data_IF_414982047674
#
_entry.id   IF_414982047674
#
_cell.length_a   1.000
_cell.length_b   1.000
_cell.length_c   1.000
_cell.angle_alpha   90.00
_cell.angle_beta   90.00
_cell.angle_gamma   90.00
#
_symmetry.space_group_name_H-M   'P 1'
#
loop_
_entity.id
_entity.type
_entity.pdbx_description
1 polymer ?
#
# COMPACT_ATOMS: atom_id res chain seq x y z
N UNK A 1 51.45 -4.77 28.61
CA UNK A 1 52.35 -4.46 27.47
C UNK A 1 51.30 -4.45 26.22
N UNK A 2 50.88 -3.43 25.42
CA UNK A 2 50.30 -3.21 24.37
C UNK A 2 49.63 -2.15 24.43
N UNK A 3 50.34 -1.26 23.88
CA UNK A 3 50.20 1.04 23.64
C UNK A 3 49.40 0.29 22.67
N UNK A 4 48.18 1.38 22.44
CA UNK A 4 47.46 1.90 21.41
C UNK A 4 47.50 3.49 21.59
N UNK A 5 48.40 3.80 20.60
CA UNK A 5 48.42 5.37 20.23
C UNK A 5 47.59 6.57 20.01
N UNK A 6 47.26 7.70 20.92
CA UNK A 6 46.70 8.27 20.31
C UNK A 6 46.73 9.32 19.33
N UNK A 7 46.04 10.03 18.50
CA UNK A 7 46.49 10.89 17.55
C UNK A 7 44.94 12.24 17.69
N UNK A 8 45.94 12.87 18.36
CA UNK A 8 44.99 14.10 18.63
C UNK A 8 45.51 15.13 17.10
N UNK A 9 45.13 15.63 16.69
CA UNK A 9 45.21 17.03 15.71
C UNK A 9 43.87 18.17 15.85
N UNK A 10 44.44 18.94 16.91
CA UNK A 10 44.30 20.40 16.73
C UNK A 10 45.31 20.84 15.79
N UNK A 11 45.18 22.02 15.46
CA UNK A 11 44.32 23.64 15.04
C UNK A 11 45.05 24.01 13.96
N UNK A 12 43.74 25.06 13.09
CA UNK A 12 44.12 26.22 13.26
C UNK A 12 43.15 26.76 12.55
N UNK A 13 42.28 27.98 12.77
CA UNK A 13 41.74 29.00 12.13
C UNK A 13 42.15 29.89 11.15
N UNK A 14 41.40 30.53 9.93
CA UNK A 14 41.43 31.99 9.89
C UNK A 14 40.32 32.48 8.69
N UNK A 15 39.55 32.70 9.03
CA UNK A 15 38.89 34.19 8.00
C UNK A 15 37.95 33.93 7.07
N UNK A 16 37.23 35.03 7.33
CA UNK A 16 35.83 35.14 6.21
C UNK A 16 36.60 36.49 5.39
N UNK A 17 35.67 37.03 4.54
CA UNK A 17 34.50 37.77 4.62
C UNK A 17 33.25 37.37 4.01
N UNK A 18 32.14 37.91 4.27
CA UNK A 18 30.62 38.61 3.70
C UNK A 18 30.78 39.47 2.66
N UNK A 19 29.87 39.72 2.26
CA UNK A 19 29.74 40.89 0.70
C UNK A 19 28.45 41.45 1.31
N UNK A 20 28.49 42.82 1.66
CA UNK A 20 27.59 43.40 1.98
C UNK A 20 26.76 44.35 0.85
N UNK A 21 25.38 44.42 1.15
CA UNK A 21 24.49 45.13 -0.04
C UNK A 21 24.96 46.57 -0.41
N UNK A 22 24.93 47.41 -1.12
CA UNK A 22 25.59 48.71 -1.49
C UNK A 22 24.22 49.42 -1.91
N UNK A 23 23.52 50.30 -1.35
CA UNK A 23 22.35 51.16 -2.02
C UNK A 23 23.26 52.62 -2.17
N UNK A 24 23.17 53.09 -3.13
CA UNK A 24 23.59 54.62 -3.28
C UNK A 24 22.35 55.07 -4.54
N UNK A 25 21.77 56.16 -3.86
CA UNK A 25 21.18 57.42 -4.68
C UNK A 25 21.63 58.31 -4.89
N UNK A 26 21.59 59.03 -5.77
CA UNK A 26 21.29 60.81 -5.92
C UNK A 26 21.26 61.34 -7.82
N UNK A 27 20.71 62.08 -8.18
CA UNK A 27 19.80 62.52 -8.06
C UNK A 27 18.83 62.48 -10.11
N UNK A 28 17.90 63.43 -9.84
CA UNK A 28 17.38 63.84 -11.44
C UNK A 28 18.09 64.84 -12.26
N UNK A 29 17.50 65.37 -13.14
CA UNK A 29 17.09 66.26 -14.20
C UNK A 29 17.24 66.35 -15.02
N UNK A 30 15.56 66.55 -16.35
CA UNK A 30 15.83 67.31 -17.40
C UNK A 30 15.64 66.75 -18.49
N UNK A 31 14.05 66.38 -19.19
CA UNK A 31 13.73 66.61 -20.10
C UNK A 31 14.30 66.45 -21.70
N UNK A 32 13.70 65.80 -22.56
CA UNK A 32 13.13 66.26 -23.96
C UNK A 32 11.72 65.48 -24.57
N UNK A 33 10.90 66.00 -25.37
CA UNK A 33 9.89 65.76 -26.13
C UNK A 33 10.05 65.35 -27.51
N UNK A 34 9.83 64.15 -27.91
CA UNK A 34 9.30 63.94 -29.00
C UNK A 34 8.66 62.24 -29.55
N UNK A 35 7.25 62.65 -29.91
CA UNK A 35 6.36 61.40 -30.60
C UNK A 35 7.09 60.39 -31.05
N UNK A 36 6.66 58.69 -30.94
CA UNK A 36 6.24 58.04 -31.92
C UNK A 36 5.31 56.82 -31.40
N UNK A 37 4.78 56.74 -32.19
CA UNK A 37 3.48 55.10 -31.98
C UNK A 37 3.95 53.53 -31.98
N UNK A 38 3.18 52.97 -31.65
CA UNK A 38 3.12 51.41 -31.59
C UNK A 38 4.37 50.89 -30.89
N UNK A 39 4.19 49.81 -30.20
CA UNK A 39 3.68 48.28 -30.35
C UNK A 39 3.48 47.80 -29.14
N UNK A 40 2.33 47.59 -28.77
CA UNK A 40 1.92 46.46 -27.57
C UNK A 40 2.02 44.87 -28.01
N UNK A 41 3.52 44.63 -27.56
CA UNK A 41 3.54 43.64 -27.92
C UNK A 41 2.97 42.57 -26.45
N UNK A 42 2.49 42.10 -26.16
CA UNK A 42 1.92 41.52 -24.75
C UNK A 42 2.59 39.87 -25.27
N UNK A 43 3.81 39.76 -24.86
CA UNK A 43 3.89 38.15 -24.86
C UNK A 43 3.55 37.31 -23.76
N UNK A 44 2.48 37.31 -24.33
CA UNK A 44 1.92 36.20 -23.47
C UNK A 44 1.94 35.28 -23.74
N UNK A 45 2.82 34.36 -24.10
CA UNK A 45 2.77 32.47 -24.57
C UNK A 45 2.36 31.95 -23.14
N UNK A 46 1.31 31.70 -23.06
CA UNK A 46 0.52 30.67 -22.55
C UNK A 46 1.21 29.03 -23.37
N UNK A 47 1.69 28.41 -22.60
CA UNK A 47 1.49 26.89 -23.00
C UNK A 47 0.90 25.80 -23.83
N UNK A 48 0.58 26.39 -24.32
CA UNK A 48 -1.43 26.10 -24.76
C UNK A 48 -0.63 24.54 -25.94
N UNK A 49 -1.07 23.27 -25.17
CA UNK A 49 -0.37 22.17 -25.42
C UNK A 49 -1.71 22.41 -27.15
N UNK A 50 -0.33 21.91 -28.19
CA UNK A 50 -0.52 21.52 -29.63
C UNK A 50 -1.45 20.41 -29.06
N UNK A 51 -3.16 20.38 -30.16
CA UNK A 51 -4.10 19.01 -30.02
C UNK A 51 -3.59 17.99 -30.46
N UNK A 52 -2.75 18.25 -31.51
CA UNK A 52 -1.90 17.22 -32.06
C UNK A 52 -1.23 16.56 -31.64
N UNK A 53 -0.59 16.90 -30.62
CA UNK A 53 0.39 16.13 -29.58
C UNK A 53 -0.48 15.26 -28.44
N UNK A 54 -0.96 16.19 -28.22
CA UNK A 54 -2.45 14.88 -26.85
C UNK A 54 -2.99 14.24 -27.92
N UNK A 55 -3.50 14.05 -29.18
CA UNK A 55 -3.82 12.64 -29.92
C UNK A 55 -2.50 11.78 -30.45
N UNK A 56 -1.61 12.00 -30.74
CA UNK A 56 -0.48 11.49 -30.96
C UNK A 56 0.01 10.54 -29.85
N UNK A 57 -0.08 11.16 -28.57
CA UNK A 57 0.15 10.62 -27.29
C UNK A 57 -1.20 9.43 -26.95
N UNK A 58 -3.03 9.91 -27.52
CA UNK A 58 -3.97 9.23 -27.41
C UNK A 58 -3.69 7.84 -28.31
N UNK A 59 -3.21 7.97 -29.54
CA UNK A 59 -2.79 6.88 -30.18
C UNK A 59 -2.10 5.74 -30.10
N UNK A 60 -0.81 6.24 -29.33
CA UNK A 60 0.49 5.72 -28.94
C UNK A 60 -0.18 4.71 -27.57
N UNK A 61 -0.98 5.68 -26.69
CA UNK A 61 -1.38 4.53 -25.36
C UNK A 61 -2.84 3.38 -25.80
N UNK A 62 -3.53 3.77 -27.03
CA UNK A 62 -4.23 2.76 -27.49
C UNK A 62 -3.23 1.91 -28.47
N UNK A 63 -2.03 1.75 -28.79
CA UNK A 63 -1.25 1.04 -29.44
C UNK A 63 -0.44 0.51 -28.52
N UNK A 64 -0.45 1.24 -27.83
CA UNK A 64 1.00 -0.15 -26.55
C UNK A 64 0.29 -0.62 -25.63
N UNK A 65 -1.60 -0.55 -25.35
CA UNK A 65 -2.03 -0.93 -24.54
C UNK A 65 -3.31 -1.12 -24.51
N UNK A 66 -3.93 -1.92 -25.45
CA UNK A 66 -4.66 -2.12 -26.31
C UNK A 66 -6.25 -2.63 -25.39
N UNK A 67 -5.85 -3.14 -24.68
CA UNK A 67 -6.72 -3.57 -23.65
C UNK A 67 -7.39 -2.45 -22.72
N UNK A 68 -6.68 -1.44 -22.53
CA UNK A 68 -6.80 -0.27 -21.72
C UNK A 68 -8.29 0.40 -22.27
N UNK A 69 -9.12 0.63 -21.26
CA UNK A 69 -10.46 1.03 -21.72
C UNK A 69 -10.36 2.54 -21.87
N UNK A 70 -10.69 2.72 -23.05
CA UNK A 70 -11.22 4.16 -23.93
C UNK A 70 -10.98 5.53 -23.12
N UNK A 71 -12.15 5.15 -22.24
CA UNK A 71 -12.85 6.04 -21.63
C UNK A 71 -11.73 6.55 -20.36
N UNK A 72 -11.05 5.17 -19.63
CA UNK A 72 -9.72 5.34 -18.77
C UNK A 72 -8.15 6.55 -19.65
N UNK A 73 -8.15 6.03 -20.98
CA UNK A 73 -7.01 6.99 -22.08
C UNK A 73 -7.73 8.12 -21.54
N UNK A 74 -8.76 8.36 -21.92
CA UNK A 74 -9.64 10.13 -22.37
C UNK A 74 -9.13 10.83 -20.89
N UNK A 75 -9.69 10.02 -19.67
CA UNK A 75 -9.44 10.87 -18.74
C UNK A 75 -7.76 11.11 -17.86
N UNK A 76 -7.28 9.82 -18.53
CA UNK A 76 -5.96 10.51 -18.24
C UNK A 76 -5.19 11.31 -19.11
N UNK A 77 -5.23 11.10 -20.50
CA UNK A 77 -4.87 12.56 -21.17
C UNK A 77 -5.06 13.78 -20.46
N UNK A 78 -6.73 14.13 -20.23
CA UNK A 78 -6.90 15.25 -19.49
C UNK A 78 -6.41 15.55 -18.56
N UNK A 79 -6.37 14.75 -17.48
CA UNK A 79 -5.18 14.96 -16.29
C UNK A 79 -3.74 15.16 -16.58
N UNK A 80 -2.92 14.72 -17.54
CA UNK A 80 -1.80 15.18 -18.41
C UNK A 80 -2.13 16.38 -19.05
N UNK A 81 -3.36 17.09 -19.33
CA UNK A 81 -3.34 18.12 -20.08
C UNK A 81 -3.45 19.38 -19.09
N UNK A 82 -4.40 18.93 -18.03
CA UNK A 82 -4.44 19.99 -16.90
C UNK A 82 -3.01 19.78 -16.18
N UNK A 83 -2.41 19.00 -15.89
CA UNK A 83 -1.12 18.96 -15.07
C UNK A 83 0.05 20.14 -16.07
N UNK A 84 0.18 19.74 -17.38
CA UNK A 84 0.74 20.88 -18.28
C UNK A 84 0.12 22.39 -18.06
N UNK A 85 -0.72 22.26 -18.11
CA UNK A 85 -1.47 23.81 -17.99
C UNK A 85 -1.52 24.75 -16.67
N UNK A 86 -1.50 23.89 -15.56
CA UNK A 86 -1.60 24.19 -14.31
C UNK A 86 0.61 24.26 -13.80
N UNK A 87 1.26 23.83 -14.89
CA UNK A 87 3.07 23.93 -14.89
C UNK A 87 3.23 22.96 -13.68
N UNK A 88 2.78 22.23 -13.47
CA UNK A 88 2.90 20.45 -12.49
C UNK A 88 4.76 20.63 -13.22
N UNK A 89 5.24 20.12 -12.17
CA UNK A 89 7.03 20.25 -12.91
C UNK A 89 6.69 18.66 -12.65
N UNK A 90 6.75 18.03 -13.99
CA UNK A 90 7.55 16.26 -14.06
C UNK A 90 8.02 16.39 -15.39
N UNK A 91 8.22 14.71 -14.89
CA UNK A 91 9.16 13.85 -16.01
C UNK A 91 7.97 13.28 -17.38
N UNK A 92 9.11 12.31 -18.05
CA UNK A 92 8.12 12.14 -19.59
C UNK A 92 7.05 10.40 -19.03
N UNK A 93 7.44 9.98 -17.94
CA UNK A 93 7.27 8.87 -17.55
C UNK A 93 5.31 9.12 -16.59
N UNK A 94 4.81 8.44 -17.60
CA UNK A 94 3.11 8.22 -16.71
C UNK A 94 2.79 6.71 -16.22
N UNK A 95 2.60 6.76 -15.14
CA UNK A 95 2.18 5.86 -14.35
C UNK A 95 0.68 5.96 -14.24
N UNK A 96 -0.10 4.69 -14.82
CA UNK A 96 -1.54 4.62 -14.47
C UNK A 96 -1.85 3.67 -13.65
N UNK A 97 -2.84 3.64 -12.90
CA UNK A 97 -3.30 2.67 -12.11
C UNK A 97 -5.01 2.94 -12.41
N UNK A 98 -5.63 1.86 -13.04
CA UNK A 98 -7.09 1.58 -12.79
C UNK A 98 -7.47 0.38 -11.87
N UNK A 99 -8.15 1.69 -10.96
CA UNK A 99 -8.94 0.87 -9.64
C UNK A 99 -10.31 -0.13 -9.94
N UNK A 100 -10.87 0.88 -11.05
CA UNK A 100 -12.45 -0.30 -11.76
C UNK A 100 -12.58 -1.65 -12.10
N UNK A 101 -10.85 -2.11 -12.07
CA UNK A 101 -10.36 -3.96 -12.81
C UNK A 101 -10.57 -4.12 -11.26
N UNK A 102 -10.58 -5.68 -11.01
CA UNK A 102 -10.48 -5.83 -9.97
C UNK A 102 -9.09 -6.49 -9.74
N UNK A 103 -8.45 -6.53 -8.15
CA UNK A 103 -7.03 -6.48 -7.78
C UNK A 103 -6.32 -8.15 -8.47
N UNK A 104 -7.02 -9.31 -8.59
CA UNK A 104 -6.40 -9.68 -9.47
C UNK A 104 -5.76 -9.90 -11.07
N UNK A 105 -6.52 -8.93 -11.58
CA UNK A 105 -5.65 -8.49 -13.01
C UNK A 105 -4.75 -7.46 -13.01
N UNK A 106 -3.81 -7.49 -13.71
CA UNK A 106 -2.78 -6.47 -14.32
C UNK A 106 -3.29 -5.04 -14.51
N UNK A 107 -3.54 -4.16 -13.83
CA UNK A 107 -4.11 -2.84 -13.49
C UNK A 107 -3.24 -1.22 -13.17
N UNK A 108 -1.87 -1.84 -13.43
CA UNK A 108 -1.14 -0.90 -13.52
C UNK A 108 -0.04 -0.90 -15.06
N UNK A 109 0.01 0.31 -15.58
CA UNK A 109 0.55 1.09 -16.82
C UNK A 109 1.62 1.45 -16.04
N UNK A 110 2.90 1.92 -17.19
CA UNK A 110 3.91 2.68 -16.81
C UNK A 110 4.45 2.82 -18.13
N UNK A 111 4.28 4.21 -19.02
CA UNK A 111 4.55 4.87 -20.22
C UNK A 111 5.76 5.34 -19.81
N UNK A 112 6.58 5.35 -21.17
CA UNK A 112 7.51 6.63 -21.25
C UNK A 112 6.69 6.95 -22.55
N UNK A 113 6.72 8.56 -22.12
CA UNK A 113 5.83 8.99 -23.37
C UNK A 113 6.60 9.99 -24.56
N UNK A 114 7.66 10.26 -24.20
CA UNK A 114 8.62 10.25 -24.95
C UNK A 114 9.21 9.60 -25.98
N UNK A 115 9.76 8.49 -25.44
CA UNK A 115 10.17 6.66 -26.23
C UNK A 115 8.72 6.42 -26.48
N UNK A 116 7.56 6.84 -26.24
CA UNK A 116 6.42 6.44 -27.19
C UNK A 116 6.25 4.95 -27.03
N UNK A 117 6.45 4.60 -25.42
CA UNK A 117 6.39 2.97 -25.43
C UNK A 117 5.48 2.74 -23.75
N UNK A 118 5.61 1.55 -23.69
CA UNK A 118 5.24 0.46 -22.58
C UNK A 118 6.06 -0.14 -21.68
N UNK A 119 6.59 0.88 -20.70
CA UNK A 119 7.49 0.20 -19.71
C UNK A 119 6.81 -1.21 -19.27
N UNK A 120 5.71 -1.16 -18.42
CA UNK A 120 5.51 -2.13 -17.23
C UNK A 120 4.01 -2.17 -17.40
N UNK A 121 3.50 -3.53 -17.24
CA UNK A 121 2.05 -3.83 -17.53
C UNK A 121 2.11 -4.59 -15.99
N UNK A 122 1.33 -4.60 -14.72
CA UNK A 122 1.86 -5.70 -13.54
C UNK A 122 0.32 -5.16 -12.71
N UNK A 123 0.44 -6.17 -11.50
CA UNK A 123 -0.77 -6.32 -10.57
C UNK A 123 -0.13 -4.75 -9.67
N UNK A 124 -1.48 -4.39 -9.22
CA UNK A 124 -1.17 -3.37 -8.10
C UNK A 124 -2.68 -3.41 -7.37
N UNK A 125 -1.75 -3.51 -5.75
CA UNK A 125 -2.82 -3.63 -4.54
C UNK A 125 -3.48 -2.48 -4.05
N UNK A 126 -4.13 -2.35 -3.49
CA UNK A 126 -4.87 -1.31 -2.67
C UNK A 126 -4.96 -1.28 -1.26
N UNK A 127 -5.67 -0.60 -0.33
CA UNK A 127 -5.96 -0.45 0.96
C UNK A 127 -6.91 -1.24 1.32
N UNK A 128 -7.07 -1.86 2.54
CA UNK A 128 -7.59 -2.91 3.64
C UNK A 128 -9.34 -2.39 3.60
N UNK A 129 -9.47 -1.27 3.42
CA UNK A 129 -10.71 -0.27 3.67
C UNK A 129 -11.38 -0.44 2.32
N UNK A 130 -10.69 -0.33 0.96
CA UNK A 130 -11.22 -0.32 0.11
C UNK A 130 -11.73 -1.39 -0.87
N UNK A 131 -11.99 -2.31 -0.29
CA UNK A 131 -12.49 -3.57 -0.53
C UNK A 131 -11.84 -4.85 -0.86
N UNK A 132 -12.19 -5.56 -0.88
CA UNK A 132 -11.13 -6.83 -0.97
C UNK A 132 -11.01 -7.49 -2.16
N UNK A 133 -11.84 -8.08 -3.71
CA UNK A 133 -11.42 -8.17 -4.65
C UNK A 133 -11.60 -7.11 -5.79
N UNK A 134 -12.56 -6.19 -5.36
CA UNK A 134 -12.63 -5.29 -6.55
C UNK A 134 -12.42 -3.92 -5.51
N UNK A 135 -12.05 -2.94 -5.99
CA UNK A 135 -11.80 -1.63 -5.16
C UNK A 135 -12.93 -0.80 -4.96
N UNK A 136 -13.81 -0.33 -4.24
CA UNK A 136 -15.05 0.26 -3.93
C UNK A 136 -15.19 1.00 -3.33
N UNK A 137 -14.62 1.59 -2.42
CA UNK A 137 -13.87 2.45 -1.73
C UNK A 137 -12.75 3.22 -1.64
N UNK A 138 -12.85 5.08 -1.16
CA UNK A 138 -11.52 5.56 -1.19
C UNK A 138 -12.08 6.93 -0.47
N UNK A 139 -10.56 7.22 0.39
CA UNK A 139 -10.55 7.97 1.52
C UNK A 139 -9.36 8.71 1.24
N UNK A 140 -9.91 9.71 1.58
CA UNK A 140 -8.63 10.99 1.59
C UNK A 140 -7.97 11.43 3.28
N UNK A 141 -8.74 10.76 4.09
CA UNK A 141 -8.98 10.96 5.48
C UNK A 141 -7.74 10.50 6.38
N UNK A 142 -7.02 10.73 7.27
CA UNK A 142 -6.20 10.37 8.01
C UNK A 142 -6.51 8.86 8.71
N UNK A 143 -5.37 7.32 8.94
CA UNK A 143 -6.01 6.49 9.20
C UNK A 143 -7.48 5.57 8.53
N UNK A 144 -7.73 6.40 7.48
CA UNK A 144 -8.99 5.46 6.67
C UNK A 144 -8.52 4.19 6.37
N UNK A 145 -7.72 3.66 6.07
CA UNK A 145 -6.73 2.33 5.43
C UNK A 145 -7.49 2.18 4.64
N UNK A 146 -8.43 3.26 3.48
CA UNK A 146 -8.29 3.27 1.97
C UNK A 146 -7.55 4.05 1.23
N UNK A 147 -7.36 3.36 0.11
CA UNK A 147 -6.75 3.86 -1.07
C UNK A 147 -7.25 5.37 -1.54
N UNK A 148 -6.44 6.16 -1.99
CA UNK A 148 -7.16 7.36 -2.63
C UNK A 148 -7.07 7.23 -4.31
N UNK A 149 -8.35 7.93 -4.83
CA UNK A 149 -7.74 8.42 -6.79
C UNK A 149 -7.08 9.89 -6.58
N UNK A 150 -7.11 10.35 -8.01
CA UNK A 150 -6.51 11.21 -8.46
C UNK A 150 -5.36 10.89 -9.00
N UNK A 151 -4.48 12.68 -9.27
CA UNK A 151 -3.10 12.52 -9.57
C UNK A 151 -2.45 13.00 -8.47
N UNK A 152 -1.49 11.96 -8.50
CA UNK A 152 0.29 12.01 -7.88
C UNK A 152 1.26 12.57 -8.79
N UNK A 153 2.03 12.95 -7.70
CA UNK A 153 3.57 13.18 -8.30
C UNK A 153 4.50 12.61 -7.56
N UNK A 154 5.43 11.74 -8.01
CA UNK A 154 6.38 10.89 -7.42
C UNK A 154 7.27 11.63 -6.91
N UNK A 155 7.77 11.01 -5.41
CA UNK A 155 9.14 12.05 -4.95
C UNK A 155 10.12 11.17 -4.74
N UNK A 156 11.34 11.45 -3.82
CA UNK A 156 11.82 10.43 -3.39
C UNK A 156 11.65 8.60 -2.65
N UNK A 157 12.61 7.84 -3.32
CA UNK A 157 12.94 6.77 -2.93
C UNK A 157 13.52 6.71 -1.95
N UNK A 158 13.03 5.87 -1.25
CA UNK A 158 13.83 5.36 0.63
C UNK A 158 13.87 3.75 0.62
N UNK A 159 14.29 3.56 1.73
CA UNK A 159 14.52 1.79 1.97
C UNK A 159 13.80 2.20 4.07
N UNK A 160 12.75 1.33 3.43
CA UNK A 160 11.80 1.29 4.96
C UNK A 160 11.36 0.07 5.03
N UNK A 161 10.50 -0.23 6.31
CA UNK A 161 9.94 -1.86 6.78
C UNK A 161 9.23 -2.51 5.36
N UNK A 162 9.24 -2.16 3.96
CA UNK A 162 8.58 -2.76 3.29
C UNK A 162 10.11 -3.15 2.01
N UNK A 163 10.88 -2.51 2.22
CA UNK A 163 11.98 -2.67 1.28
C UNK A 163 11.74 -1.43 0.57
N UNK A 164 12.28 -1.02 -0.61
CA UNK A 164 12.43 0.23 -1.48
C UNK A 164 11.33 0.62 -1.68
N UNK A 165 10.97 2.10 -1.39
CA UNK A 165 9.37 2.36 -1.04
C UNK A 165 9.29 3.95 -1.77
N UNK A 166 8.32 4.35 -2.56
CA UNK A 166 8.55 5.13 -3.06
C UNK A 166 7.06 6.69 -2.63
N UNK A 167 7.98 7.63 -2.13
CA UNK A 167 7.16 8.92 -1.68
C UNK A 167 6.10 8.93 -3.09
N UNK A 168 4.52 9.11 -2.47
CA UNK A 168 3.32 9.77 -3.14
C UNK A 168 3.18 10.96 -2.52
N UNK A 169 3.15 12.15 -3.45
CA UNK A 169 2.63 13.16 -3.01
C UNK A 169 1.42 13.36 -4.21
N UNK A 170 0.04 13.66 -3.39
CA UNK A 170 -1.18 13.72 -3.45
C UNK A 170 -1.84 15.07 -4.11
N UNK A 171 -2.05 15.68 -5.50
CA UNK A 171 -1.83 16.95 -6.47
C UNK A 171 -3.51 17.21 -6.15
N UNK A 172 -4.63 16.81 -6.29
CA UNK A 172 -5.82 16.69 -6.37
C UNK A 172 -6.59 16.36 -4.70
N UNK A 173 -6.74 17.65 -4.96
CA UNK A 173 -7.49 18.50 -3.60
C UNK A 173 -8.77 18.13 -3.30
N UNK A 174 -8.48 17.56 -2.41
CA UNK A 174 -10.07 16.71 -1.85
C UNK A 174 -9.86 14.94 -1.90
N UNK A 175 -9.04 15.18 -2.98
CA UNK A 175 -9.16 13.48 -3.41
C UNK A 175 -8.18 12.63 -2.90
N UNK A 176 -7.13 13.16 -2.80
CA UNK A 176 -5.75 12.64 -2.27
C UNK A 176 -4.76 13.56 -1.57
N UNK A 177 -4.77 15.08 -1.36
CA UNK A 177 -4.15 15.74 -1.05
C UNK A 177 -3.59 15.46 0.20
N UNK A 178 -4.13 14.40 1.15
CA UNK A 178 -3.93 14.09 2.29
C UNK A 178 -2.56 12.79 2.03
N UNK A 179 -2.22 12.45 0.95
CA UNK A 179 -1.76 11.20 0.47
C UNK A 179 0.11 11.06 1.47
N UNK A 180 0.86 12.80 1.49
CA UNK A 180 2.03 12.48 1.73
C UNK A 180 1.78 12.69 3.42
N UNK A 181 0.76 13.10 4.03
CA UNK A 181 1.01 13.08 5.82
C UNK A 181 0.03 11.93 6.22
N UNK A 182 -1.15 11.22 4.99
CA UNK A 182 -0.49 10.07 5.45
C UNK A 182 0.34 8.28 5.25
N UNK A 183 1.42 8.86 5.05
CA UNK A 183 2.12 8.08 4.30
C UNK A 183 2.01 7.14 3.60
N UNK A 184 1.58 7.54 2.61
CA UNK A 184 1.09 6.58 1.63
C UNK A 184 2.32 6.81 0.72
N UNK A 185 2.25 5.26 0.46
CA UNK A 185 4.09 5.36 -0.63
C UNK A 185 3.50 4.28 -1.68
N UNK A 186 4.25 3.96 -2.60
CA UNK A 186 4.40 2.57 -3.41
C UNK A 186 5.77 2.01 -2.69
N UNK A 187 4.89 0.60 -2.64
CA UNK A 187 5.96 -0.19 -1.85
C UNK A 187 5.75 -1.58 -2.73
N UNK A 188 6.71 -2.46 -2.36
CA UNK A 188 6.86 -4.17 -2.40
C UNK A 188 5.73 -4.66 -1.86
N UNK A 189 5.41 -5.95 -2.18
CA UNK A 189 4.40 -6.82 -1.32
C UNK A 189 4.62 -8.09 -2.00
N UNK A 190 5.32 -9.21 -1.29
CA UNK A 190 5.28 -10.82 -1.67
C UNK A 190 4.07 -10.97 -2.22
N UNK A 191 2.80 -10.52 -1.26
CA UNK A 191 1.02 -10.80 -1.43
C UNK A 191 0.62 -10.20 -2.65
N UNK A 192 1.74 -9.76 -3.57
CA UNK A 192 1.06 -9.32 -5.26
C UNK A 192 1.41 -9.71 -6.03
N UNK A 193 2.22 -10.98 -5.71
CA UNK A 193 3.12 -11.93 -6.82
C UNK A 193 2.24 -12.58 -7.80
N UNK A 194 2.47 -12.73 -9.00
CA UNK A 194 1.19 -13.41 -9.84
C UNK A 194 1.10 -15.44 -9.55
N UNK A 195 1.99 -15.44 -8.62
CA UNK A 195 1.43 -16.95 -7.94
C UNK A 195 0.67 -16.64 -7.09
N UNK A 196 1.00 -15.84 -5.76
CA UNK A 196 0.14 -15.37 -4.75
C UNK A 196 -1.35 -15.23 -5.26
N UNK A 197 -1.38 -14.45 -6.28
CA UNK A 197 -2.56 -13.97 -6.87
C UNK A 197 -3.55 -15.63 -7.31
N UNK A 198 -2.77 -16.31 -8.27
CA UNK A 198 -3.54 -17.45 -8.22
C UNK A 198 -3.96 -18.64 -7.56
N UNK A 199 -2.92 -18.57 -6.80
CA UNK A 199 -3.42 -19.60 -5.38
C UNK A 199 -4.57 -19.11 -4.49
N UNK A 200 -4.53 -17.58 -4.36
CA UNK A 200 -5.55 -17.65 -3.39
C UNK A 200 -7.04 -16.73 -3.87
N UNK A 201 -6.56 -16.42 -5.26
CA UNK A 201 -7.52 -15.65 -6.41
C UNK A 201 -7.79 -14.16 -6.13
N UNK A 202 -6.93 -13.26 -5.25
CA UNK A 202 -6.89 -12.27 -4.97
C UNK A 202 -5.36 -11.58 -4.48
N UNK A 203 -4.37 -10.74 -4.42
CA UNK A 203 -3.61 -10.39 -3.83
C UNK A 203 -3.66 -9.72 -2.52
N UNK A 204 -3.14 -9.94 -1.54
CA UNK A 204 -3.21 -9.62 -0.51
C UNK A 204 -3.49 -7.55 -0.06
N UNK A 205 -3.72 -6.83 0.66
CA UNK A 205 -4.04 -5.54 0.78
C UNK A 205 -2.97 -4.75 1.89
N UNK A 206 -2.43 -3.75 1.13
CA UNK A 206 -2.04 -2.59 2.30
C UNK A 206 -2.84 -1.53 3.17
N UNK A 207 -2.47 -0.65 3.73
CA UNK A 207 -3.32 -0.32 4.93
C UNK A 207 -3.45 1.25 3.80
N UNK A 208 -3.75 1.37 2.18
CA UNK A 208 -3.68 2.29 1.19
C UNK A 208 -2.67 2.71 0.38
N UNK A 209 -1.78 2.47 0.79
CA UNK A 209 -0.26 2.21 -0.42
C UNK A 209 -0.65 1.15 -1.52
N UNK A 210 -0.01 1.65 -2.62
CA UNK A 210 -0.53 0.51 -4.02
C UNK A 210 1.13 0.08 -3.60
N UNK A 211 0.96 -1.67 -3.18
CA UNK A 211 1.70 -2.33 -3.71
C UNK A 211 1.89 -3.14 -4.79
N UNK A 212 3.12 -3.30 -4.84
CA UNK A 212 3.57 -4.02 -6.28
C UNK A 212 4.33 -5.56 -5.72
N UNK A 213 4.30 -6.48 -7.14
CA UNK A 213 4.75 -7.57 -6.96
C UNK A 213 6.83 -7.51 -6.35
N UNK A 214 6.90 -8.18 -5.65
CA UNK A 214 8.59 -7.99 -5.42
C UNK A 214 9.35 -8.10 -6.61
N UNK A 215 9.38 -8.70 -7.95
CA UNK A 215 9.57 -8.49 -8.94
C UNK A 215 9.85 -7.79 -9.45
N UNK A 216 8.78 -6.82 -9.90
CA UNK A 216 8.61 -5.41 -10.71
C UNK A 216 9.45 -4.80 -9.81
N UNK A 217 9.19 -4.67 -8.38
CA UNK A 217 9.25 -3.39 -8.02
C UNK A 217 10.52 -2.29 -7.70
N UNK A 218 11.65 -2.83 -7.76
CA UNK A 218 12.54 -1.95 -8.11
C UNK A 218 12.46 -1.27 -9.21
N UNK A 219 12.03 -1.92 -10.29
CA UNK A 219 12.67 -1.35 -11.62
C UNK A 219 11.76 -0.53 -11.74
N UNK A 220 9.85 -0.82 -11.00
CA UNK A 220 9.11 0.36 -11.43
C UNK A 220 9.75 1.42 -10.80
N UNK A 221 9.74 1.34 -9.31
CA UNK A 221 10.20 2.50 -8.79
C UNK A 221 11.26 3.38 -8.87
N UNK A 222 11.93 2.83 -9.52
CA UNK A 222 13.59 3.71 -10.07
C UNK A 222 13.54 4.31 -11.34
N UNK A 223 11.90 3.65 -12.16
CA UNK A 223 11.79 4.41 -13.26
C UNK A 223 10.86 5.52 -13.12
N UNK A 224 9.84 5.06 -11.91
CA UNK A 224 8.73 6.22 -11.94
C UNK A 224 9.26 7.62 -10.57
N UNK A 225 10.53 7.06 -9.70
CA UNK A 225 10.86 7.98 -8.88
C UNK A 225 11.16 9.47 -10.24
N UNK A 226 11.47 10.89 -9.40
CA UNK A 226 12.06 11.74 -9.25
C UNK A 226 10.76 12.80 -10.37
N UNK A 227 9.68 12.89 -9.49
CA UNK A 227 8.20 13.92 -10.50
C UNK A 227 7.73 13.20 -11.46
N UNK A 228 7.75 11.78 -11.59
CA UNK A 228 6.82 11.15 -12.46
C UNK A 228 5.13 11.66 -12.21
N UNK A 229 4.19 11.71 -13.01
CA UNK A 229 3.14 11.67 -12.98
C UNK A 229 2.22 10.48 -12.84
N UNK A 230 1.36 9.75 -11.83
CA UNK A 230 0.88 8.66 -11.08
C UNK A 230 -0.78 9.55 -11.41
N UNK A 231 -1.20 8.44 -12.16
CA UNK A 231 -2.71 8.77 -12.10
C UNK A 231 -3.53 7.72 -11.48
N UNK A 232 -4.58 7.80 -10.53
CA UNK A 232 -5.06 6.19 -9.87
C UNK A 232 -6.65 6.99 -10.68
N UNK A 233 -7.15 5.91 -11.24
CA UNK A 233 -8.06 6.24 -11.88
C UNK A 233 -9.53 5.01 -11.09
N UNK A 234 -10.75 5.87 -11.13
CA UNK A 234 -11.97 5.08 -10.89
C UNK A 234 -13.03 6.04 -11.59
N UNK A 235 -13.94 5.46 -11.81
CA UNK A 235 -15.24 6.02 -12.48
C UNK A 235 -16.28 6.66 -11.31
N UNK A 236 -15.78 7.78 -11.14
CA UNK A 236 -16.32 8.55 -9.69
C UNK A 236 -17.07 9.82 -10.46
N UNK A 237 -18.81 10.03 -10.30
CA UNK A 237 -19.24 11.49 -10.38
C UNK A 237 -18.63 12.88 -9.61
N UNK A 238 -18.25 12.91 -8.44
CA UNK A 238 -17.39 13.30 -7.45
C UNK A 238 -15.82 13.97 -8.09
N UNK A 239 -15.28 12.81 -8.72
CA UNK A 239 -13.67 12.87 -9.23
C UNK A 239 -14.03 13.92 -10.49
N UNK A 240 -14.34 13.27 -10.73
CA UNK A 240 -15.06 13.45 -12.59
C UNK A 240 -15.71 15.09 -12.62
N UNK A 241 -16.48 15.57 -11.58
CA UNK A 241 -17.04 17.23 -11.45
C UNK A 241 -15.86 18.20 -11.03
N UNK A 242 -15.11 17.38 -9.76
CA UNK A 242 -14.85 18.57 -8.64
C UNK A 242 -13.03 18.36 -8.85
N UNK A 243 -12.47 17.47 -9.71
CA UNK A 243 -11.17 17.37 -9.89
C UNK A 243 -10.72 18.35 -10.45
N UNK A 244 -9.43 19.04 -10.47
CA UNK A 244 -8.72 20.40 -10.87
C UNK A 244 -8.33 19.84 -12.18
N UNK A 245 -7.56 18.55 -12.34
CA UNK A 245 -7.13 17.94 -13.58
C UNK A 245 -7.89 16.92 -14.14
N UNK A 246 -9.38 17.19 -14.15
CA UNK A 246 -10.27 17.08 -14.96
C UNK A 246 -11.16 17.62 -15.32
N UNK A 247 -10.51 19.30 -15.29
CA UNK A 247 -12.03 20.68 -15.82
C UNK A 247 -10.79 22.08 -15.21
N UNK A 248 -9.83 21.77 -15.95
CA UNK A 248 -8.78 22.96 -16.25
C UNK A 248 -9.55 23.89 -17.55
N UNK A 249 -9.83 23.29 -18.34
CA UNK A 249 -10.71 23.98 -20.03
C UNK A 249 -11.79 25.27 -18.96
N UNK A 250 -12.20 24.93 -18.01
CA UNK A 250 -13.36 25.31 -17.47
C UNK A 250 -13.81 26.35 -16.48
N UNK A 251 -13.66 27.85 -17.38
CA UNK A 251 -14.61 28.77 -16.74
C UNK A 251 -15.77 28.89 -16.39
N UNK A 252 -16.93 28.36 -15.69
CA UNK A 252 -18.16 27.77 -15.70
C UNK A 252 -18.51 27.00 -16.51
N UNK A 253 -19.30 26.08 -15.53
CA UNK A 253 -20.97 24.81 -15.67
C UNK A 253 -20.76 24.73 -17.60
N UNK A 254 -20.74 23.29 -17.25
CA UNK A 254 -20.58 22.64 -18.45
C UNK A 254 -21.29 20.99 -17.82
N UNK A 255 -22.89 21.01 -17.91
CA UNK A 255 -23.05 19.68 -17.25
C UNK A 255 -22.90 18.44 -18.38
N UNK A 256 -21.79 17.21 -17.53
CA UNK A 256 -21.35 16.63 -18.34
C UNK A 256 -22.74 15.72 -18.80
N UNK A 257 -23.01 14.75 -20.03
CA UNK A 257 -23.93 13.78 -20.03
C UNK A 257 -22.99 12.31 -19.55
N UNK A 258 -23.87 11.63 -18.71
CA UNK A 258 -23.17 10.58 -17.84
C UNK A 258 -23.26 9.01 -18.99
N UNK A 259 -22.74 8.61 -19.09
CA UNK A 259 -22.02 7.17 -19.05
C UNK A 259 -21.43 6.64 -18.25
N UNK A 260 -22.22 5.70 -17.57
CA UNK A 260 -21.66 4.64 -16.45
C UNK A 260 -20.43 5.01 -15.73
N UNK A 261 -21.27 6.54 -14.73
CA UNK A 261 -20.54 6.42 -13.52
C UNK A 261 -21.10 5.86 -12.03
N UNK A 262 -20.07 5.75 -11.40
CA UNK A 262 -20.35 4.96 -9.83
C UNK A 262 -20.21 6.09 -8.86
N UNK A 263 -21.13 6.03 -7.70
CA UNK A 263 -21.31 7.00 -6.35
C UNK A 263 -20.15 6.12 -5.46
N UNK A 264 -19.00 6.62 -4.98
CA UNK A 264 -18.32 6.04 -4.24
C UNK A 264 -18.82 5.66 -2.88
N UNK A 265 -19.33 5.03 -2.06
CA UNK A 265 -20.33 4.53 -0.81
C UNK A 265 -19.99 5.60 0.10
N UNK A 266 -20.40 6.16 1.05
CA UNK A 266 -20.47 7.33 1.81
C UNK A 266 -19.24 6.49 3.57
N UNK A 267 -19.18 4.94 3.75
CA UNK A 267 -18.73 4.63 4.32
C UNK A 267 -17.59 3.27 3.85
N UNK A 268 -17.28 2.79 4.26
CA UNK A 268 -16.17 1.39 3.96
C UNK A 268 -16.95 0.71 4.22
N UNK A 269 -16.82 -0.58 3.37
CA UNK A 269 -17.62 -1.69 3.30
C UNK A 269 -17.10 -2.63 4.73
N UNK A 270 -18.04 -3.28 5.10
CA UNK A 270 -17.96 -3.87 6.65
C UNK A 270 -16.93 -5.04 6.44
N UNK A 271 -15.82 -5.16 7.70
CA UNK A 271 -15.27 -6.21 7.37
C UNK A 271 -15.15 -7.22 8.65
N UNK A 272 -16.02 -8.03 8.41
CA UNK A 272 -16.47 -8.71 9.33
C UNK A 272 -14.60 -9.72 10.09
N UNK A 273 -14.37 -9.86 11.41
CA UNK A 273 -13.36 -10.34 12.10
C UNK A 273 -13.56 -11.15 12.73
N UNK A 274 -13.00 -12.73 12.40
CA UNK A 274 -13.33 -13.59 13.01
C UNK A 274 -12.45 -13.53 14.16
N UNK A 275 -12.35 -13.91 15.10
CA UNK A 275 -11.38 -13.96 16.54
C UNK A 275 -10.41 -14.67 16.30
N UNK A 276 -9.22 -14.68 16.38
CA UNK A 276 -8.19 -15.49 16.33
C UNK A 276 -7.50 -15.72 17.45
N UNK A 277 -6.53 -16.45 18.15
CA UNK A 277 -6.19 -17.56 19.50
C UNK A 277 -5.07 -17.35 19.23
N UNK A 278 -4.51 -15.85 20.99
CA UNK A 278 -3.88 -15.68 21.59
C UNK A 278 -3.63 -16.38 22.86
N UNK A 279 -2.38 -16.78 23.01
CA UNK A 279 -1.63 -17.17 24.16
C UNK A 279 -1.84 -16.03 25.39
N UNK A 280 -3.07 -16.15 26.75
CA UNK A 280 -2.96 -15.85 27.50
C UNK A 280 -2.01 -16.02 28.91
N UNK A 281 -3.16 -16.16 29.51
CA UNK A 281 -2.24 -16.85 30.86
C UNK A 281 -1.31 -18.19 30.71
N UNK A 282 0.31 -17.98 31.26
CA UNK A 282 1.00 -19.05 31.55
C UNK A 282 3.02 -18.70 30.06
N UNK A 283 2.27 -17.40 29.46
CA UNK A 283 3.21 -17.06 28.66
C UNK A 283 4.03 -15.67 29.34
N UNK A 284 5.32 -15.14 29.83
CA UNK A 284 5.90 -14.57 30.07
C UNK A 284 6.24 -13.53 29.22
N UNK A 285 5.24 -12.91 28.73
CA UNK A 285 5.18 -12.23 27.97
C UNK A 285 4.58 -10.17 28.45
N UNK A 286 4.42 -9.07 27.38
CA UNK A 286 3.72 -8.15 27.58
C UNK A 286 2.10 -8.47 27.82
N UNK A 287 1.77 -7.51 27.82
CA UNK A 287 0.19 -7.33 28.68
C UNK A 287 -0.59 -7.08 27.00
N UNK A 288 0.33 -6.45 25.71
CA UNK A 288 -0.68 -6.33 25.08
C UNK A 288 -0.64 -7.37 23.93
N UNK A 289 -2.09 -7.61 23.62
CA UNK A 289 -2.40 -8.98 22.43
C UNK A 289 -1.39 -9.08 21.14
N UNK A 290 -0.96 -7.61 20.75
CA UNK A 290 0.24 -7.88 19.78
C UNK A 290 1.48 -8.67 20.07
N UNK A 291 2.10 -8.76 21.55
CA UNK A 291 2.85 -9.03 21.53
C UNK A 291 2.70 -10.75 22.38
N UNK A 292 1.63 -11.22 22.57
CA UNK A 292 1.13 -12.57 22.50
C UNK A 292 1.31 -13.13 21.54
N UNK A 293 2.04 -14.63 21.36
CA UNK A 293 1.84 -16.01 20.70
C UNK A 293 0.36 -15.89 19.92
N UNK A 294 0.33 -15.57 19.00
CA UNK A 294 -0.67 -16.19 18.55
C UNK A 294 -0.92 -17.97 17.48
N UNK A 295 -1.60 -18.84 17.99
CA UNK A 295 -1.77 -19.98 17.25
C UNK A 295 -2.55 -19.97 15.83
N UNK A 296 -1.08 -20.57 14.79
CA UNK A 296 -0.98 -20.46 13.62
C UNK A 296 -0.74 -22.11 13.07
N UNK A 297 -1.54 -22.50 11.68
CA UNK A 297 -0.87 -23.40 11.16
C UNK A 297 -0.18 -23.18 9.67
N UNK A 298 0.23 -24.03 8.92
CA UNK A 298 1.02 -23.67 7.41
C UNK A 298 -0.47 -23.62 6.79
N UNK A 299 -0.73 -22.69 6.08
CA UNK A 299 -1.38 -22.22 4.92
C UNK A 299 -1.88 -23.85 4.27
N UNK A 300 -0.94 -24.66 3.68
CA UNK A 300 -0.94 -25.52 2.99
C UNK A 300 -1.60 -27.06 3.86
N UNK A 301 -1.08 -26.83 5.61
CA UNK A 301 -1.69 -27.61 6.30
C UNK A 301 -2.96 -27.43 6.32
N UNK A 302 -3.53 -26.16 6.16
CA UNK A 302 -5.01 -25.50 6.69
C UNK A 302 -5.67 -26.23 5.30
N UNK A 303 -5.50 -26.08 4.25
CA UNK A 303 -6.37 -26.64 2.85
C UNK A 303 -6.62 -28.08 2.99
N UNK A 304 -5.22 -28.84 3.80
CA UNK A 304 -5.17 -30.13 4.33
C UNK A 304 -6.38 -30.39 4.97
N UNK A 305 -6.40 -30.03 5.95
CA UNK A 305 -7.03 -30.52 7.37
C UNK A 305 -8.24 -29.81 7.07
N UNK A 306 -8.89 -28.59 6.43
CA UNK A 306 -10.21 -28.11 6.80
C UNK A 306 -11.02 -27.85 5.32
N UNK A 307 -10.25 -29.12 4.28
CA UNK A 307 -10.48 -29.21 3.29
C UNK A 307 -11.18 -27.51 2.26
N UNK A 308 -10.87 -26.72 2.78
CA UNK A 308 -11.30 -25.44 2.22
C UNK A 308 -10.04 -24.09 1.95
N UNK A 309 -9.92 -22.68 1.86
CA UNK A 309 -9.17 -22.52 1.27
C UNK A 309 -8.61 -21.52 2.18
N UNK A 310 -7.28 -21.01 2.21
CA UNK A 310 -6.86 -20.52 3.41
C UNK A 310 -7.44 -19.01 3.72
N UNK A 311 -8.14 -18.33 4.66
CA UNK A 311 -8.86 -17.01 5.01
C UNK A 311 -7.53 -16.08 5.26
N UNK A 312 -7.38 -15.67 3.80
CA UNK A 312 -6.32 -14.14 3.85
C UNK A 312 -6.56 -13.62 4.56
N UNK A 313 -7.70 -12.93 5.72
CA UNK A 313 -8.11 -12.20 6.71
C UNK A 313 -7.18 -12.47 7.75
N UNK A 314 -7.20 -13.78 7.85
CA UNK A 314 -6.42 -14.48 9.08
C UNK A 314 -4.75 -14.78 8.77
N UNK A 315 -4.27 -14.47 7.72
CA UNK A 315 -3.15 -14.61 7.30
C UNK A 315 -2.02 -14.35 7.72
N UNK A 316 -0.45 -14.49 8.14
CA UNK A 316 0.23 -13.36 8.68
C UNK A 316 0.91 -12.92 7.69
N UNK A 317 0.89 -11.41 7.54
CA UNK A 317 1.69 -10.34 6.63
C UNK A 317 2.87 -10.68 6.48
N UNK A 318 3.65 -11.27 7.19
CA UNK A 318 4.87 -11.83 6.74
C UNK A 318 5.24 -13.28 7.25
N UNK A 319 5.90 -13.76 6.07
CA UNK A 319 6.16 -15.64 5.72
C UNK A 319 7.18 -16.17 6.74
N UNK A 320 7.08 -16.96 7.03
CA UNK A 320 8.02 -17.75 7.78
C UNK A 320 9.15 -18.68 7.08
N UNK A 321 10.33 -18.58 6.72
CA UNK A 321 11.06 -19.56 5.53
C UNK A 321 10.18 -19.55 4.57
N UNK A 322 9.42 -18.72 3.69
CA UNK A 322 8.91 -18.56 2.64
C UNK A 322 7.81 -19.10 2.81
N UNK A 323 7.04 -19.71 4.30
CA UNK A 323 5.59 -20.46 3.94
C UNK A 323 4.66 -19.39 4.52
N UNK A 324 3.34 -19.26 3.91
CA UNK A 324 2.30 -18.53 4.47
C UNK A 324 1.72 -19.76 5.94
N UNK A 325 1.33 -18.75 6.92
CA UNK A 325 0.50 -19.28 8.21
C UNK A 325 -0.81 -18.40 8.12
N UNK A 326 -1.46 -19.35 8.64
CA UNK A 326 -3.07 -19.29 8.96
C UNK A 326 -3.04 -18.74 10.34
N UNK A 327 -3.96 -17.50 11.07
CA UNK A 327 -4.21 -17.83 12.67
C UNK A 327 -5.31 -18.51 12.51
N UNK A 328 -5.04 -19.82 13.72
CA UNK A 328 -6.38 -20.35 13.83
C UNK A 328 -7.45 -19.37 14.80
N UNK A 329 -8.74 -19.62 14.37
CA UNK A 329 -10.00 -19.13 15.24
C UNK A 329 -10.43 -20.36 16.14
N UNK A 330 -11.08 -20.11 17.27
CA UNK A 330 -12.11 -21.16 17.87
C UNK A 330 -12.26 -22.68 16.95
N UNK A 331 -13.14 -21.75 16.23
CA UNK A 331 -13.78 -23.09 15.82
C UNK A 331 -13.30 -24.47 15.27
N UNK A 332 -11.75 -23.91 14.29
CA UNK A 332 -10.89 -24.70 14.00
C UNK A 332 -10.05 -25.51 15.55
N UNK A 333 -9.89 -24.83 16.16
CA UNK A 333 -9.36 -25.34 17.08
C UNK A 333 -10.28 -26.57 18.04
N UNK A 334 -11.40 -26.03 18.16
CA UNK A 334 -12.58 -26.76 18.94
C UNK A 334 -12.45 -28.18 17.84
N UNK A 335 -12.56 -27.96 16.37
CA UNK A 335 -12.55 -29.29 15.53
C UNK A 335 -11.11 -29.68 15.50
N UNK A 336 -10.05 -29.59 15.84
CA UNK A 336 -9.07 -29.87 15.92
C UNK A 336 -9.02 -31.08 17.09
N UNK A 337 -9.91 -30.51 18.30
CA UNK A 337 -9.13 -30.91 20.14
C UNK A 337 -10.55 -31.76 19.68
N UNK A 338 -12.01 -32.40 19.24
CA UNK A 338 -12.78 -33.35 19.16
C UNK A 338 -12.64 -34.11 18.49
N UNK A 339 -12.01 -34.57 17.06
CA UNK A 339 -12.31 -35.44 16.27
C UNK A 339 -11.92 -36.92 16.49
N UNK A 340 -12.68 -37.82 16.32
CA UNK A 340 -12.31 -39.38 16.78
C UNK A 340 -11.87 -40.12 16.10
N UNK A 341 -11.46 -41.15 16.08
CA UNK A 341 -10.10 -42.36 15.28
C UNK A 341 -10.17 -42.26 13.77
N UNK A 342 -11.28 -42.54 13.59
CA UNK A 342 -11.51 -42.46 12.01
C UNK A 342 -10.64 -41.14 11.21
N UNK A 343 -11.41 -39.79 12.04
CA UNK A 343 -10.23 -38.93 11.95
C UNK A 343 -9.25 -38.80 11.99
N UNK A 344 -8.57 -39.44 12.81
CA UNK A 344 -7.25 -38.89 13.86
C UNK A 344 -5.75 -38.58 12.65
N UNK A 345 -5.66 -39.29 11.64
CA UNK A 345 -4.74 -38.93 10.89
C UNK A 345 -4.73 -37.43 10.55
N UNK A 346 -5.51 -36.66 10.19
CA UNK A 346 -5.77 -35.26 9.55
C UNK A 346 -5.55 -34.25 11.04
N UNK A 347 -6.77 -35.19 11.86
CA UNK A 347 -6.41 -33.97 13.53
C UNK A 347 -5.43 -33.99 13.83
N UNK A 348 -4.31 -34.82 13.98
CA UNK A 348 -3.02 -35.34 14.70
C UNK A 348 -2.10 -34.49 13.80
N UNK A 349 -2.35 -34.60 12.21
CA UNK A 349 -1.42 -34.13 11.61
C UNK A 349 -1.89 -32.22 11.58
N UNK A 350 -2.61 -31.91 12.50
CA UNK A 350 -3.50 -31.03 11.66
C UNK A 350 -2.77 -30.18 13.72
N UNK A 351 -3.32 -30.93 14.76
CA UNK A 351 -2.51 -30.58 16.29
C UNK A 351 -1.13 -30.88 16.42
N UNK A 352 -0.04 -31.55 15.79
CA UNK A 352 1.07 -31.56 15.33
C UNK A 352 1.51 -30.31 14.45
N UNK A 353 1.26 -29.88 13.91
CA UNK A 353 1.52 -28.67 12.83
C UNK A 353 1.27 -27.34 13.56
N UNK A 354 0.17 -26.81 14.58
CA UNK A 354 0.31 -25.91 15.49
C UNK A 354 1.63 -25.35 15.85
N UNK A 355 1.71 -24.39 15.54
CA UNK A 355 2.82 -23.40 15.82
C UNK A 355 2.34 -21.57 16.65
N UNK A 356 3.29 -21.58 17.57
CA UNK A 356 3.02 -20.03 18.21
C UNK A 356 4.10 -18.89 17.86
N UNK A 357 3.75 -18.21 17.36
CA UNK A 357 3.80 -17.04 16.57
C UNK A 357 4.02 -15.46 17.42
N UNK A 358 5.06 -15.18 17.26
CA UNK A 358 4.94 -13.46 17.66
C UNK A 358 5.95 -12.71 16.65
N UNK A 359 5.57 -11.66 16.23
CA UNK A 359 5.84 -10.70 15.53
C UNK A 359 7.44 -10.13 16.74
N UNK A 360 8.50 -9.96 16.11
CA UNK A 360 9.66 -9.44 16.61
C UNK A 360 10.55 -8.21 15.89
N UNK A 361 11.00 -6.86 16.25
CA UNK A 361 12.06 -6.30 15.60
C UNK A 361 13.18 -7.12 15.57
N UNK A 362 13.59 -6.75 13.57
CA UNK A 362 15.07 -7.36 14.21
C UNK A 362 15.99 -6.13 13.23
N UNK A 363 17.24 -5.88 13.49
CA UNK A 363 18.20 -4.70 12.68
C UNK A 363 18.29 -5.65 11.34
N UNK A 364 18.52 -4.87 10.49
CA UNK A 364 18.92 -6.10 8.88
C UNK A 364 19.80 -5.17 8.24
N UNK A 365 21.14 -5.50 7.61
CA UNK A 365 21.74 -5.14 7.10
C UNK A 365 21.78 -3.67 6.32
N UNK A 366 22.26 -2.53 6.74
CA UNK A 366 21.65 -1.07 6.85
C UNK A 366 21.22 -0.29 7.51
N UNK A 367 20.95 -0.76 8.82
CA UNK A 367 20.84 -0.47 10.36
C UNK A 367 19.44 -0.11 9.95
N UNK A 368 18.67 -0.46 9.33
CA UNK A 368 17.03 -0.52 9.97
C UNK A 368 16.50 -1.55 10.45
N UNK A 369 15.18 -1.18 11.25
CA UNK A 369 14.35 -2.17 11.71
C UNK A 369 13.43 -3.12 10.89
N UNK A 370 13.24 -4.52 10.55
CA UNK A 370 12.01 -5.18 10.03
C UNK A 370 11.30 -6.21 11.10
N UNK A 371 10.27 -6.00 10.89
CA UNK A 371 9.19 -6.80 11.88
C UNK A 371 9.46 -8.57 10.75
N UNK A 372 9.80 -9.19 11.93
CA UNK A 372 9.95 -11.08 11.29
C UNK A 372 9.08 -10.95 12.45
N UNK A 373 8.63 -12.91 11.75
CA UNK A 373 7.79 -13.39 12.47
C UNK A 373 8.72 -14.65 13.59
N UNK A 374 8.18 -14.49 14.67
CA UNK A 374 9.51 -15.85 15.38
C UNK A 374 8.05 -16.60 15.90
N UNK A 375 8.98 -18.12 16.04
CA UNK A 375 8.28 -19.07 16.37
C UNK A 375 8.77 -19.40 17.85
N UNK A 376 7.71 -19.15 18.72
CA UNK A 376 8.02 -20.02 20.13
C UNK A 376 7.94 -20.95 20.63
N UNK A 377 8.86 -21.53 20.82
CA UNK A 377 8.67 -23.24 21.03
C UNK A 377 8.05 -23.19 22.47
N UNK A 378 6.68 -23.26 22.53
CA UNK A 378 6.03 -24.08 23.71
C UNK A 378 5.90 -25.40 23.63
N UNK A 379 6.74 -26.20 22.98
CA UNK A 379 6.65 -27.66 23.14
C UNK A 379 5.80 -28.62 22.39
N UNK A 380 5.91 -29.88 21.96
CA UNK A 380 4.94 -30.45 21.64
C UNK A 380 3.47 -30.88 22.14
N UNK A 381 2.48 -30.30 21.32
CA UNK A 381 1.08 -30.57 22.30
C UNK A 381 0.96 -32.11 22.22
N UNK A 382 0.57 -31.97 23.49
CA UNK A 382 -0.49 -33.54 24.16
C UNK A 382 -1.81 -33.64 23.99
N UNK A 383 -2.27 -32.68 24.37
CA UNK A 383 -4.24 -32.50 23.96
C UNK A 383 -4.31 -30.93 24.46
N UNK A 384 -5.40 -30.77 23.56
CA UNK A 384 -6.09 -29.57 23.63
C UNK A 384 -7.40 -29.66 24.43
N UNK A 385 -8.06 -28.73 25.52
CA UNK A 385 -9.66 -28.77 26.12
C UNK A 385 -9.92 -27.63 26.10
N UNK A 386 -11.31 -27.77 25.68
CA UNK A 386 -12.25 -26.32 25.52
C UNK A 386 -12.12 -26.32 27.31
N UNK A 387 -12.09 -24.89 27.54
CA UNK A 387 -12.77 -24.71 29.07
C UNK A 387 -14.20 -24.33 29.25
N UNK A 388 -14.90 -23.94 28.22
CA UNK A 388 -16.20 -23.71 28.68
C UNK A 388 -17.06 -24.58 28.65
N UNK A 389 -17.26 -25.78 29.69
CA UNK A 389 -17.61 -26.68 29.53
C UNK A 389 -19.33 -26.57 29.21
N UNK A 390 -19.81 -27.32 28.27
CA UNK A 390 -21.23 -27.45 27.57
C UNK A 390 -21.37 -25.99 27.03
N UNK A 391 -21.03 -25.20 26.20
CA UNK A 391 -21.59 -24.22 25.60
C UNK A 391 -23.04 -24.89 24.65
N UNK A 392 -24.14 -24.70 24.86
CA UNK A 392 -25.13 -24.56 24.52
C UNK A 392 -24.95 -25.26 22.96
N UNK A 393 -25.67 -26.09 22.15
CA UNK A 393 -24.96 -26.64 20.98
C UNK A 393 -24.62 -26.14 19.66
N UNK A 394 -24.57 -24.73 19.57
CA UNK A 394 -24.40 -23.64 18.59
C UNK A 394 -23.71 -22.50 18.87
N UNK A 395 -22.44 -22.87 19.81
CA UNK A 395 -21.20 -21.36 20.09
C UNK A 395 -19.96 -22.25 20.52
N UNK A 396 -19.13 -22.15 19.70
CA UNK A 396 -18.17 -22.88 19.45
C UNK A 396 -16.98 -22.29 21.35
N UNK A 397 -16.27 -22.63 21.86
CA UNK A 397 -15.80 -22.46 23.12
C UNK A 397 -14.68 -21.25 23.01
N UNK A 398 -14.75 -20.29 24.12
CA UNK A 398 -13.93 -18.91 23.78
C UNK A 398 -12.79 -19.01 24.26
N UNK A 399 -12.71 -19.90 24.84
CA UNK A 399 -10.71 -20.37 25.73
C UNK A 399 -10.55 -21.85 25.52
N UNK A 400 -9.27 -22.01 25.54
CA UNK A 400 -8.71 -23.72 25.42
C UNK A 400 -7.87 -23.79 26.05
N UNK A 401 -7.36 -24.88 26.70
CA UNK A 401 -5.95 -25.08 27.71
C UNK A 401 -5.43 -26.50 26.80
N UNK A 402 -4.36 -25.70 26.53
CA UNK A 402 -2.99 -26.65 25.76
C UNK A 402 -1.80 -26.88 26.74
N UNK A 403 -2.09 -28.26 26.48
CA UNK A 403 -1.24 -29.36 27.48
C UNK A 403 -0.23 -29.58 26.56
N UNK A 404 1.54 -29.37 26.70
CA UNK A 404 2.44 -29.86 26.16
C UNK A 404 2.89 -31.17 26.97
N UNK A 405 3.64 -31.40 25.84
CA UNK A 405 4.99 -33.18 26.63
C UNK A 405 5.79 -32.12 27.78
N UNK A 406 6.18 -32.63 28.84
CA UNK A 406 7.01 -32.11 29.88
C UNK A 406 6.96 -30.44 30.15
N UNK A 407 6.10 -29.34 29.73
CA UNK A 407 5.98 -28.17 30.53
C UNK A 407 4.57 -28.10 30.53
N UNK A 408 4.48 -27.11 30.93
CA UNK A 408 3.42 -25.90 31.64
C UNK A 408 2.55 -25.99 30.82
N UNK A 409 0.63 -26.06 30.47
CA UNK A 409 -0.32 -25.33 30.33
C UNK A 409 0.01 -24.10 29.69
N UNK A 410 -0.63 -23.96 28.57
CA UNK A 410 -1.20 -22.42 28.49
C UNK A 410 -2.38 -22.35 28.20
N UNK A 411 -2.94 -21.52 28.47
CA UNK A 411 -4.67 -21.03 28.11
C UNK A 411 -4.51 -19.87 26.48
N UNK A 412 -5.28 -20.82 25.65
CA UNK A 412 -5.56 -19.74 24.45
C UNK A 412 -6.75 -19.09 24.60
N UNK A 413 -6.97 -17.73 24.18
CA UNK A 413 -8.17 -16.65 23.98
C UNK A 413 -8.32 -16.15 22.90
N UNK A 414 -10.04 -16.14 22.48
CA UNK A 414 -10.01 -15.52 20.77
C UNK A 414 -10.12 -14.12 21.16
N UNK A 415 -9.49 -13.22 20.46
CA UNK A 415 -9.15 -12.03 20.54
C UNK A 415 -10.11 -11.15 19.20
N UNK A 416 -10.70 -10.63 19.03
CA UNK A 416 -11.26 -9.62 17.28
C UNK A 416 -10.53 -8.59 17.45
N UNK A 417 -9.50 -8.09 18.18
CA UNK A 417 -9.00 -6.68 18.72
C UNK A 417 -8.20 -6.43 16.96
N UNK A 418 -7.91 -5.37 16.34
CA UNK A 418 -7.29 -5.11 15.48
C UNK A 418 -5.77 -5.20 15.19
N UNK A 419 -4.88 -6.42 14.68
CA UNK A 419 -3.66 -6.91 14.97
C UNK A 419 -3.00 -6.77 13.71
N UNK A 420 -1.64 -5.28 13.81
CA UNK A 420 -0.84 -5.30 12.48
C UNK A 420 -0.13 -5.82 11.46
N UNK A 421 -0.27 -6.87 12.03
CA UNK A 421 0.70 -8.42 11.58
C UNK A 421 0.15 -9.00 10.98
N UNK A 422 -1.39 -9.31 11.05
CA UNK A 422 -2.43 -10.30 10.83
C UNK A 422 -3.39 -9.97 9.82
N UNK A 423 -3.60 -10.50 8.59
CA UNK A 423 -4.79 -9.82 7.64
C UNK A 423 -4.52 -9.24 6.43
N UNK A 424 -4.38 -10.58 5.25
CA UNK A 424 -4.27 -9.65 4.10
C UNK A 424 -5.39 -9.07 3.01
#
# INVERSE_FOLDING_TARGET
>A
MGSFLLLLLAVTSNYFPQLSLGVSKAPANINDNSHSISETAQYSSSLQINEQALNDMKLMLIHEAPNLNPLVINKVLTSLKCAIEYNVDHNNILTLIDYSLPSNKKRLWVFDLNAKKLLFHTYVSHGIKSGTLLTNYFSNKFNSKASSIGVYQTQEAYYGRDGLSLRLDGLDRNFNDNASGRAVVMHSGWYVEERFIKKYGRPGRSWGCPALPLQNSNAIINTIKDKSLLVIYYPSDAWFAKSKFLNCDKDSSDQYTTNSTIQIPLSPPDEHREPILFVGSGYKGGKHAETKPVAVISADTYQRVFHTTAPLSRMLRRQINNAEYIALDAKELDYLAHQNPAGAAAANEGINSILFVIPVLKVVRGGYYETQMQIVNLGKIKEIKANDGLARENSPASSFTVYFEGKSPVNLNACKDFIRWVGL
#
